data_IF_653323353350
#
_entry.id   IF_653323353350
#
_cell.length_a   1.000
_cell.length_b   1.000
_cell.length_c   1.000
_cell.angle_alpha   90.00
_cell.angle_beta   90.00
_cell.angle_gamma   90.00
#
_symmetry.space_group_name_H-M   'P 1'
#
loop_
_entity.id
_entity.type
_entity.pdbx_description
1 polymer ?
#
# COMPACT_ATOMS: atom_id res chain seq x y z
N UNK A 1 -3.66 -21.60 -4.27
CA UNK A 1 -2.70 -21.14 -4.29
C UNK A 1 -2.14 -20.35 -2.85
N UNK A 2 -0.97 -19.87 -2.34
CA UNK A 2 -0.82 -19.81 -1.13
C UNK A 2 -0.59 -18.11 -0.98
N UNK A 3 -1.19 -17.38 0.27
CA UNK A 3 -1.19 -16.00 0.26
C UNK A 3 -1.16 -15.52 1.38
N UNK A 4 -0.10 -14.53 1.31
CA UNK A 4 0.38 -14.15 2.71
C UNK A 4 -0.61 -12.51 2.10
N UNK A 5 -1.47 -12.08 3.60
CA UNK A 5 -2.46 -11.14 3.90
C UNK A 5 -1.56 -10.10 4.98
N UNK A 6 -1.43 -9.25 4.78
CA UNK A 6 -1.36 -7.98 5.82
C UNK A 6 -1.51 -6.64 5.31
N UNK A 7 -1.43 -5.11 5.90
CA UNK A 7 -1.83 -4.56 5.89
C UNK A 7 -1.36 -3.29 7.16
N UNK A 8 -1.21 -2.04 7.04
CA UNK A 8 -1.08 -1.10 8.09
C UNK A 8 -2.25 -0.38 8.96
N UNK A 9 -3.32 -1.01 9.00
CA UNK A 9 -4.48 -0.74 10.28
C UNK A 9 -4.31 -0.93 11.17
N UNK A 10 -3.37 -2.31 11.42
CA UNK A 10 -3.36 -3.57 12.10
C UNK A 10 -4.31 -4.67 11.85
N UNK A 11 -3.86 -5.64 12.65
CA UNK A 11 -4.64 -7.03 12.50
C UNK A 11 -5.87 -7.24 12.99
N UNK A 12 -6.81 -6.19 13.89
CA UNK A 12 -8.23 -5.93 14.11
C UNK A 12 -8.21 -5.55 13.03
N UNK A 13 -8.20 -4.68 12.35
CA UNK A 13 -9.23 -3.59 11.15
C UNK A 13 -10.04 -4.62 10.60
N UNK A 14 -10.97 -3.23 10.11
CA UNK A 14 -11.97 -4.13 9.37
C UNK A 14 -11.47 -4.37 8.11
N UNK A 15 -10.98 -3.11 7.49
CA UNK A 15 -10.06 -4.07 5.92
C UNK A 15 -9.51 -5.45 5.80
N UNK A 16 -8.87 -5.73 6.54
CA UNK A 16 -7.94 -6.37 6.58
C UNK A 16 -8.79 -8.10 6.65
N UNK A 17 -10.02 -8.17 7.64
CA UNK A 17 -10.94 -8.98 7.62
C UNK A 17 -11.68 -9.15 6.46
N UNK A 18 -12.26 -7.88 5.60
CA UNK A 18 -12.63 -7.71 4.27
C UNK A 18 -12.00 -8.84 3.48
N UNK A 19 -10.26 -8.48 3.34
CA UNK A 19 -9.88 -9.20 2.56
C UNK A 19 -9.70 -10.56 2.57
N UNK A 20 -9.22 -10.63 3.76
CA UNK A 20 -9.68 -12.38 4.05
C UNK A 20 -10.75 -13.18 3.86
N UNK A 21 -11.82 -12.57 4.21
CA UNK A 21 -13.04 -12.35 3.60
C UNK A 21 -13.24 -12.82 2.02
N UNK A 22 -12.81 -12.25 1.24
CA UNK A 22 -12.80 -11.84 0.02
C UNK A 22 -12.41 -13.20 -0.91
N UNK A 23 -10.96 -13.34 -0.16
CA UNK A 23 -9.73 -14.34 -0.90
C UNK A 23 -10.31 -15.15 -0.34
N UNK A 24 -11.44 -15.88 0.53
CA UNK A 24 -12.33 -17.35 1.34
C UNK A 24 -13.17 -17.14 -0.02
N UNK A 25 -14.03 -16.79 0.10
CA UNK A 25 -15.05 -16.28 -0.64
C UNK A 25 -15.09 -16.91 -2.00
N UNK A 26 -13.96 -16.40 -2.49
CA UNK A 26 -13.88 -16.39 -4.60
C UNK A 26 -12.85 -17.22 -4.59
N UNK A 27 -12.53 -17.56 -3.20
CA UNK A 27 -11.38 -19.44 -3.64
C UNK A 27 -10.07 -18.70 -4.36
N UNK A 28 -9.66 -17.49 -4.03
CA UNK A 28 -8.36 -16.81 -4.39
C UNK A 28 -7.39 -18.26 -4.10
N UNK A 29 -6.99 -18.14 -2.79
CA UNK A 29 -6.35 -19.27 -2.50
C UNK A 29 -6.70 -20.39 -1.54
N UNK A 30 -5.84 -21.32 -1.65
CA UNK A 30 -6.29 -22.37 -0.71
C UNK A 30 -5.49 -22.65 0.58
N UNK A 31 -4.76 -22.09 0.89
CA UNK A 31 -3.76 -21.77 1.55
C UNK A 31 -3.50 -20.41 2.20
N UNK A 32 -4.25 -19.22 3.35
CA UNK A 32 -4.35 -17.99 3.67
C UNK A 32 -3.10 -18.30 5.28
N UNK A 33 -2.10 -16.95 4.65
CA UNK A 33 -1.42 -16.49 5.91
C UNK A 33 -1.97 -14.98 6.86
N UNK A 34 -2.11 -14.54 7.30
CA UNK A 34 -2.22 -13.12 7.85
C UNK A 34 -1.06 -12.64 9.24
N UNK A 35 -0.34 -12.06 8.57
CA UNK A 35 0.84 -11.54 9.76
C UNK A 35 0.84 -10.31 9.44
N UNK A 36 0.41 -9.28 10.19
CA UNK A 36 0.06 -7.71 10.28
C UNK A 36 0.32 -7.37 11.70
N UNK A 37 1.06 -5.71 11.74
CA UNK A 37 0.86 -5.08 12.44
C UNK A 37 -0.21 -5.06 13.64
N UNK A 38 0.08 -4.67 14.69
CA UNK A 38 -0.41 -4.90 16.46
C UNK A 38 -1.60 -3.60 15.95
N UNK A 39 -1.32 -2.68 15.97
CA UNK A 39 -1.76 -1.05 15.73
C UNK A 39 -1.49 -0.49 14.39
N UNK A 40 -2.30 0.29 14.44
CA UNK A 40 -2.43 0.93 13.52
C UNK A 40 -0.83 2.37 12.93
N UNK A 41 -0.33 2.04 11.89
CA UNK A 41 0.55 2.35 11.41
C UNK A 41 0.76 3.15 10.56
N UNK A 42 -0.05 4.26 10.01
CA UNK A 42 -0.05 4.98 8.69
C UNK A 42 1.12 5.76 9.02
N UNK A 43 1.76 6.35 7.79
CA UNK A 43 2.47 7.09 7.44
C UNK A 43 3.80 7.16 8.02
N UNK A 44 4.13 5.21 8.40
CA UNK A 44 5.38 4.89 8.72
C UNK A 44 6.40 4.35 7.33
N UNK A 45 5.80 4.60 6.39
CA UNK A 45 6.25 4.57 5.22
C UNK A 45 7.21 3.21 4.95
N UNK A 46 8.04 2.93 4.80
CA UNK A 46 8.80 1.64 4.56
C UNK A 46 10.02 1.37 5.58
N UNK A 47 9.51 1.76 6.70
CA UNK A 47 10.58 1.16 8.24
C UNK A 47 10.79 -0.12 8.25
N UNK A 48 11.71 -0.95 8.71
CA UNK A 48 11.79 -1.87 9.23
C UNK A 48 12.68 -1.54 10.77
N UNK A 49 12.00 -2.60 11.59
CA UNK A 49 12.40 -2.36 12.90
C UNK A 49 13.72 -2.79 13.36
N UNK A 50 14.96 -2.34 12.98
CA UNK A 50 16.09 -2.74 12.62
C UNK A 50 16.60 -2.47 13.61
N UNK A 51 17.34 -3.80 14.89
CA UNK A 51 18.29 -3.78 16.35
C UNK A 51 17.17 -4.17 17.53
N UNK A 52 15.64 -3.54 17.33
CA UNK A 52 14.66 -3.94 18.53
C UNK A 52 14.22 -5.10 18.11
N UNK A 53 14.09 -5.60 19.61
CA UNK A 53 13.01 -6.77 19.80
C UNK A 53 11.60 -6.77 19.40
N UNK A 54 11.43 -7.55 18.00
CA UNK A 54 9.90 -7.12 17.86
C UNK A 54 8.88 -8.69 18.32
N UNK A 55 7.79 -8.02 19.19
CA UNK A 55 7.28 -9.19 19.67
C UNK A 55 6.14 -9.96 18.49
N UNK A 56 6.43 -11.48 19.12
CA UNK A 56 5.41 -11.72 17.87
C UNK A 56 4.34 -13.03 18.72
N UNK A 57 3.00 -12.42 18.18
CA UNK A 57 2.00 -13.35 18.83
C UNK A 57 0.89 -13.95 17.94
N UNK A 58 1.72 -15.61 18.47
CA UNK A 58 0.22 -15.98 17.54
C UNK A 58 -1.27 -16.29 17.90
N UNK A 59 -2.05 -15.91 16.76
CA UNK A 59 -3.32 -15.37 17.44
C UNK A 59 -4.40 -17.40 16.62
N UNK A 60 -3.65 -17.53 15.79
CA UNK A 60 -4.02 -19.63 15.24
C UNK A 60 -2.70 -19.74 14.30
N UNK A 61 -2.90 -21.03 13.94
CA UNK A 61 -2.13 -21.54 13.16
C UNK A 61 -1.29 -20.77 11.63
N UNK A 62 -2.47 -20.08 11.24
CA UNK A 62 -2.11 -19.22 10.32
C UNK A 62 -2.08 -17.94 10.21
N UNK A 63 -2.27 -17.51 11.46
CA UNK A 63 -2.42 -15.51 11.94
C UNK A 63 -1.61 -15.19 12.80
N UNK A 64 -0.74 -14.47 12.49
CA UNK A 64 0.07 -13.78 13.76
C UNK A 64 -0.23 -12.08 14.05
N UNK A 65 0.06 -11.70 14.80
CA UNK A 65 0.03 -10.45 15.34
C UNK A 65 1.99 -9.84 15.72
N UNK A 66 2.27 -9.17 14.52
CA UNK A 66 3.80 -8.28 15.00
C UNK A 66 3.61 -6.83 15.59
N UNK A 67 4.10 -6.40 16.56
CA UNK A 67 4.25 -5.39 17.13
C UNK A 67 5.55 -4.88 16.89
N UNK A 68 5.30 -4.23 15.72
CA UNK A 68 6.17 -3.95 14.30
C UNK A 68 5.45 -2.99 13.20
N UNK A 69 6.50 -3.02 12.21
CA UNK A 69 6.11 -2.22 11.10
C UNK A 69 5.25 -2.67 10.21
N UNK A 70 4.53 -2.57 9.22
CA UNK A 70 4.00 -3.56 8.34
C UNK A 70 4.79 -4.23 7.38
N UNK A 71 6.10 -3.24 6.80
CA UNK A 71 7.36 -3.90 6.08
C UNK A 71 7.97 -5.01 7.10
N UNK A 72 8.25 -4.78 8.80
CA UNK A 72 8.77 -5.74 9.64
C UNK A 72 7.75 -7.03 9.69
N UNK A 73 6.44 -7.05 9.47
CA UNK A 73 5.53 -8.35 9.30
C UNK A 73 5.43 -8.98 8.39
N UNK A 74 5.69 -8.24 7.34
CA UNK A 74 6.24 -9.21 6.07
C UNK A 74 7.10 -9.74 6.24
N UNK A 75 8.03 -9.02 6.13
CA UNK A 75 9.80 -9.53 6.39
C UNK A 75 9.75 -10.76 7.06
N UNK A 76 9.31 -10.49 8.57
CA UNK A 76 8.99 -11.91 9.35
C UNK A 76 7.89 -13.08 9.25
N UNK A 77 6.78 -12.96 8.40
CA UNK A 77 6.47 -13.70 7.78
C UNK A 77 6.74 -14.52 6.60
N UNK A 78 7.86 -14.24 5.85
CA UNK A 78 8.60 -14.59 4.91
C UNK A 78 9.59 -15.41 5.34
N UNK A 79 10.13 -14.95 6.01
CA UNK A 79 11.42 -15.63 6.69
C UNK A 79 11.22 -16.41 7.47
N UNK A 80 10.61 -16.51 8.60
CA UNK A 80 10.49 -17.29 9.75
C UNK A 80 8.53 -17.94 9.74
N UNK A 81 7.83 -17.50 9.44
CA UNK A 81 6.58 -17.62 9.87
C UNK A 81 5.45 -18.62 8.72
N UNK A 82 5.71 -18.00 7.53
CA UNK A 82 4.65 -18.95 6.59
C UNK A 82 5.54 -20.20 6.13
N UNK A 83 7.13 -20.01 6.53
CA UNK A 83 7.72 -21.36 6.36
C UNK A 83 7.66 -21.71 4.46
N UNK A 84 7.07 -21.48 3.85
CA UNK A 84 7.15 -21.63 2.37
C UNK A 84 6.39 -20.61 1.57
N UNK A 85 7.58 -20.10 0.86
CA UNK A 85 7.20 -19.10 0.10
C UNK A 85 5.69 -19.07 -0.52
N UNK A 86 4.77 -17.59 -0.59
CA UNK A 86 3.91 -17.07 -1.12
C UNK A 86 3.37 -17.37 -2.28
N UNK A 87 2.60 -17.75 -3.21
CA UNK A 87 2.85 -17.09 -4.28
C UNK A 87 2.14 -15.80 -5.04
N UNK A 88 1.61 -15.26 -3.65
CA UNK A 88 0.88 -14.18 -3.75
C UNK A 88 1.05 -13.40 -2.73
N UNK A 89 1.42 -12.20 -2.45
CA UNK A 89 0.90 -10.80 -1.32
C UNK A 89 -0.25 -10.33 -1.41
N UNK A 90 -1.12 -9.52 -0.84
CA UNK A 90 -1.97 -8.70 -0.84
C UNK A 90 -1.90 -8.13 0.56
N UNK A 91 -1.71 -6.67 0.54
CA UNK A 91 -1.43 -5.56 1.43
C UNK A 91 -2.96 -4.69 1.40
N UNK A 92 -3.60 -4.71 3.11
CA UNK A 92 -4.79 -4.25 2.54
C UNK A 92 -5.98 -4.45 3.83
N UNK A 93 -7.35 -4.09 3.52
CA UNK A 93 -7.90 -3.56 2.35
C UNK A 93 -7.45 -2.32 3.31
N UNK A 94 -6.82 -0.93 2.85
CA UNK A 94 -6.69 0.00 3.44
C UNK A 94 -7.63 0.89 3.76
N UNK A 95 -8.19 1.39 4.57
CA UNK A 95 -8.87 2.34 5.00
C UNK A 95 -8.61 4.04 4.62
N UNK A 96 -8.59 4.11 3.46
CA UNK A 96 -8.25 5.31 2.62
C UNK A 96 -6.98 5.21 1.21
N UNK A 97 -7.33 5.71 0.34
CA UNK A 97 -6.62 6.02 -0.90
C UNK A 97 -4.98 6.34 -0.85
N UNK A 98 -4.39 5.20 -1.59
CA UNK A 98 -3.03 5.56 -1.36
C UNK A 98 -2.29 5.99 -2.82
N UNK A 99 -2.69 7.30 -3.17
CA UNK A 99 -2.25 7.67 -4.35
C UNK A 99 -1.38 8.95 -4.87
N UNK A 100 -1.02 9.51 -5.69
CA UNK A 100 0.16 10.40 -5.87
C UNK A 100 1.44 10.52 -5.02
N UNK A 101 1.91 11.76 -4.03
CA UNK A 101 2.99 11.62 -3.35
C UNK A 101 2.54 10.75 -1.91
N UNK A 102 1.47 10.44 -1.75
CA UNK A 102 1.08 9.74 -0.46
C UNK A 102 1.67 8.27 -0.42
N UNK A 103 2.16 7.70 -1.61
CA UNK A 103 2.48 6.90 -1.79
C UNK A 103 4.23 6.06 -1.28
N UNK A 104 4.76 7.67 -0.79
CA UNK A 104 6.17 7.27 -0.35
C UNK A 104 5.81 7.21 1.18
N UNK A 105 4.52 7.22 1.39
CA UNK A 105 4.62 7.06 3.10
C UNK A 105 3.69 5.85 3.29
N UNK A 106 3.39 5.43 2.31
CA UNK A 106 2.32 4.21 2.49
C UNK A 106 2.75 2.64 3.49
N UNK A 107 1.88 2.95 4.48
CA UNK A 107 2.24 1.88 5.12
C UNK A 107 1.69 0.06 4.01
N UNK A 108 0.55 0.36 4.03
CA UNK A 108 -0.16 -0.81 3.06
C UNK A 108 1.32 -0.88 1.61
N UNK A 109 1.61 0.24 0.97
CA UNK A 109 2.18 0.02 -0.84
C UNK A 109 3.80 -0.71 0.37
N UNK A 110 4.18 -0.70 1.39
CA UNK A 110 5.47 -0.76 2.15
C UNK A 110 5.50 -2.43 2.29
N UNK A 111 4.41 -2.79 2.91
CA UNK A 111 3.98 -4.43 3.18
C UNK A 111 4.00 -4.97 1.74
N UNK A 112 3.45 -4.64 0.74
CA UNK A 112 3.11 -5.22 -0.61
C UNK A 112 4.68 -5.29 -1.14
N UNK A 113 5.22 -4.11 -1.06
CA UNK A 113 6.95 -4.21 -1.49
C UNK A 113 8.28 -5.40 -1.34
N UNK A 114 7.75 -5.51 0.29
CA UNK A 114 8.73 -6.80 1.03
C UNK A 114 8.57 -7.82 -0.33
N UNK A 115 7.12 -7.85 -0.24
CA UNK A 115 7.26 -9.12 -1.31
C UNK A 115 7.65 -9.08 -2.76
N UNK A 116 8.17 -8.11 -2.98
CA UNK A 116 7.62 -7.79 -4.41
C UNK A 116 9.72 -7.31 -4.67
N UNK A 117 10.12 -7.26 -3.77
CA UNK A 117 11.86 -6.90 -3.68
C UNK A 117 12.55 -8.62 -3.66
N UNK A 118 11.69 -9.55 -3.38
CA UNK A 118 11.83 -11.17 -3.57
C UNK A 118 10.98 -11.54 -4.46
N UNK A 119 10.94 -10.91 -5.69
CA UNK A 119 10.11 -11.81 -6.47
C UNK A 119 8.97 -11.96 -6.29
N UNK A 120 8.11 -11.85 -5.49
CA UNK A 120 6.43 -12.61 -5.29
C UNK A 120 5.81 -11.73 -6.12
N UNK A 121 4.87 -11.98 -6.25
CA UNK A 121 3.77 -11.02 -6.91
C UNK A 121 3.13 -10.50 -5.94
N UNK A 122 2.60 -8.88 -5.92
CA UNK A 122 2.33 -8.12 -4.85
C UNK A 122 1.52 -7.40 -5.05
N UNK A 123 0.76 -7.29 -4.33
CA UNK A 123 -0.45 -5.95 -4.52
C UNK A 123 -1.03 -5.26 -3.31
N UNK A 124 -0.83 -4.43 -3.62
CA UNK A 124 -1.37 -3.21 -2.78
C UNK A 124 -2.94 -2.87 -2.58
N UNK A 125 -3.97 -3.11 -1.78
CA UNK A 125 -5.60 -3.03 -2.48
C UNK A 125 -5.84 -1.52 -1.22
N UNK A 126 -6.76 -0.24 -1.52
CA UNK A 126 -7.21 0.60 -1.00
C UNK A 126 -8.56 1.25 -1.03
N UNK A 127 -9.12 1.40 0.03
CA UNK A 127 -10.43 1.87 -0.96
C UNK A 127 -10.84 3.35 -0.09
N UNK A 128 -11.52 4.33 -0.82
CA UNK A 128 -11.74 5.38 -0.81
C UNK A 128 -12.98 5.17 0.35
N UNK A 129 -12.60 6.41 1.66
CA UNK A 129 -13.94 6.62 2.42
C UNK A 129 -14.41 7.84 2.59
N UNK A 130 -15.23 8.29 3.11
CA UNK A 130 -16.40 10.16 2.95
C UNK A 130 -15.41 10.25 4.21
N UNK A 131 -14.49 11.76 3.84
CA UNK A 131 -13.51 12.28 4.51
C UNK A 131 -14.55 12.81 5.68
N UNK A 132 -15.73 13.49 5.39
CA UNK A 132 -16.95 13.98 6.50
C UNK A 132 -17.73 13.15 7.42
N UNK A 133 -17.51 11.78 7.06
CA UNK A 133 -18.32 11.20 7.97
C UNK A 133 -17.24 10.06 8.69
N UNK A 134 -16.58 9.45 7.91
CA UNK A 134 -15.30 8.47 8.46
C UNK A 134 -16.12 7.35 7.73
N UNK A 135 -17.25 7.03 6.96
CA UNK A 135 -17.91 6.13 6.21
C UNK A 135 -16.92 5.32 5.59
N UNK A 136 -16.58 3.57 5.22
CA UNK A 136 -16.13 3.30 4.59
C UNK A 136 -17.04 2.20 3.71
N UNK A 137 -17.04 2.23 2.63
CA UNK A 137 -18.20 1.30 1.69
C UNK A 137 -17.08 0.25 1.14
N UNK A 138 -17.38 -1.08 1.01
CA UNK A 138 -16.43 -2.21 1.11
C UNK A 138 -16.63 -3.17 -0.37
N UNK A 139 -18.16 -2.37 -0.55
CA UNK A 139 -18.75 -3.06 -1.84
C UNK A 139 -18.31 -3.30 -3.32
N UNK A 140 -16.96 -2.37 -3.52
CA UNK A 140 -16.49 -2.12 -4.69
C UNK A 140 -15.02 -3.71 -4.95
N UNK A 141 -14.38 -3.37 -3.75
CA UNK A 141 -13.65 -4.74 -3.68
C UNK A 141 -14.27 -5.79 -3.31
N UNK A 142 -15.07 -5.93 -2.78
CA UNK A 142 -15.89 -7.60 -3.04
C UNK A 142 -16.57 -7.25 -4.24
N UNK A 143 -17.16 -6.75 -4.98
CA UNK A 143 -17.32 -7.31 -6.20
C UNK A 143 -16.42 -7.33 -7.47
N UNK A 144 -14.96 -6.78 -7.20
CA UNK A 144 -14.09 -6.86 -8.46
C UNK A 144 -12.86 -6.93 -8.43
N UNK A 145 -12.38 -7.49 -6.87
CA UNK A 145 -10.94 -7.54 -6.45
C UNK A 145 -10.43 -8.76 -7.31
N UNK A 146 -11.76 -9.92 -6.76
CA UNK A 146 -11.03 -11.04 -7.67
C UNK A 146 -10.66 -11.06 -9.13
N UNK A 147 -11.72 -10.56 -10.08
CA UNK A 147 -11.49 -10.58 -11.11
C UNK A 147 -10.37 -9.64 -11.57
N UNK A 148 -9.78 -8.71 -11.09
CA UNK A 148 -8.75 -7.40 -11.05
C UNK A 148 -7.80 -8.28 -11.04
N UNK A 149 -7.04 -9.23 -9.68
CA UNK A 149 -5.89 -10.36 -9.17
C UNK A 149 -6.20 -11.17 -10.81
N UNK A 150 -7.02 -11.94 -11.12
CA UNK A 150 -6.72 -13.10 -12.06
C UNK A 150 -6.58 -12.26 -13.42
N UNK A 151 -6.99 -11.08 -13.46
CA UNK A 151 -6.53 -10.50 -14.51
C UNK A 151 -5.03 -9.95 -14.63
N UNK A 152 -4.53 -9.53 -13.47
CA UNK A 152 -3.28 -9.32 -12.97
C UNK A 152 -2.61 -10.02 -13.24
N UNK A 153 -2.20 -11.73 -12.39
CA UNK A 153 -1.50 -12.76 -12.56
C UNK A 153 -1.97 -13.43 -13.86
N UNK A 154 -2.77 -13.11 -14.86
CA UNK A 154 -2.77 -13.36 -16.06
C UNK A 154 -1.80 -12.76 -17.02
N UNK A 155 -1.29 -11.57 -16.55
CA UNK A 155 -0.30 -10.75 -17.43
C UNK A 155 0.83 -11.37 -17.32
N UNK A 156 1.31 -11.37 -18.81
CA UNK A 156 2.86 -12.45 -19.22
C UNK A 156 4.15 -11.23 -18.67
N UNK A 157 4.07 -10.22 -18.73
CA UNK A 157 4.96 -9.11 -18.44
C UNK A 157 4.89 -8.27 -17.30
N UNK A 158 4.19 -8.98 -16.33
CA UNK A 158 4.38 -8.67 -14.77
C UNK A 158 5.61 -8.87 -14.28
N UNK A 159 6.41 -7.44 -14.60
CA UNK A 159 7.62 -8.18 -13.67
C UNK A 159 7.48 -7.94 -12.09
N UNK A 160 7.77 -9.52 -11.39
CA UNK A 160 7.36 -9.43 -9.65
C UNK A 160 8.06 -8.61 -9.13
N UNK A 161 8.96 -7.94 -9.20
CA UNK A 161 9.60 -6.72 -8.13
C UNK A 161 8.85 -5.09 -8.49
N UNK A 162 7.78 -5.62 -9.10
CA UNK A 162 6.76 -4.51 -9.51
C UNK A 162 5.34 -4.46 -8.67
N UNK A 163 5.13 -3.70 -7.66
CA UNK A 163 3.94 -4.04 -6.84
C UNK A 163 2.56 -3.47 -7.81
N UNK A 164 1.73 -3.91 -7.66
CA UNK A 164 0.13 -3.68 -8.55
C UNK A 164 -0.87 -2.67 -7.27
N UNK A 165 -0.30 -1.42 -7.31
CA UNK A 165 -1.42 -0.16 -6.63
C UNK A 165 -2.55 -0.10 -6.91
N UNK A 166 -3.54 -0.73 -6.16
CA UNK A 166 -5.25 -0.58 -6.82
C UNK A 166 -5.92 0.30 -5.50
N UNK A 167 -6.61 1.50 -5.59
CA UNK A 167 -7.67 1.84 -5.33
C UNK A 167 -9.32 2.28 -5.52
N UNK A 168 -9.70 1.53 -4.87
CA UNK A 168 -11.18 1.60 -5.00
C UNK A 168 -11.99 3.46 -4.48
N UNK A 169 -12.57 3.59 -6.00
CA UNK A 169 -13.87 4.63 -5.45
C UNK A 169 -14.50 4.57 -4.12
N UNK A 170 -15.42 5.39 -3.78
CA UNK A 170 -16.03 5.61 -2.77
C UNK A 170 -17.50 4.85 -3.33
N UNK A 171 -17.79 5.35 -4.38
CA UNK A 171 -19.17 5.51 -5.85
C UNK A 171 -19.16 4.54 -6.11
N UNK A 172 -19.92 3.69 -6.59
CA UNK A 172 -19.59 2.68 -7.66
C UNK A 172 -19.15 2.20 -8.40
N UNK A 173 -18.54 1.59 -9.03
CA UNK A 173 -16.74 1.75 -9.72
C UNK A 173 -17.24 1.38 -11.24
N UNK A 174 -17.17 2.94 -12.23
CA UNK A 174 -17.22 2.98 -13.39
C UNK A 174 -16.55 1.91 -14.59
N UNK A 175 -15.54 1.57 -14.09
CA UNK A 175 -14.61 0.44 -14.60
C UNK A 175 -13.14 0.92 -14.37
N UNK A 176 -12.36 0.09 -14.74
CA UNK A 176 -10.50 -0.08 -14.24
C UNK A 176 -10.28 1.28 -15.33
N UNK A 177 -8.97 1.86 -14.81
CA UNK A 177 -8.20 2.81 -15.03
C UNK A 177 -6.90 2.54 -14.85
N UNK A 178 -5.89 1.74 -16.01
CA UNK A 178 -4.31 1.96 -15.38
C UNK A 178 -4.34 3.50 -15.18
N UNK A 179 -3.29 3.78 -14.43
CA UNK A 179 -3.05 5.10 -14.28
C UNK A 179 -1.39 5.43 -13.99
N UNK A 180 -1.11 6.36 -14.48
CA UNK A 180 0.21 7.00 -13.62
C UNK A 180 0.15 7.35 -11.93
N UNK A 181 1.14 7.79 -11.38
CA UNK A 181 1.25 8.07 -10.07
C UNK A 181 0.06 9.41 -9.57
N UNK A 182 0.78 10.22 -10.34
CA UNK A 182 0.23 11.71 -10.23
C UNK A 182 1.05 12.30 -9.16
N UNK A 183 0.81 13.80 -8.40
CA UNK A 183 1.48 14.57 -7.68
C UNK A 183 0.35 15.62 -7.09
N UNK A 184 0.83 15.63 -6.15
CA UNK A 184 0.23 16.91 -5.14
C UNK A 184 1.31 17.02 -4.20
N UNK A 185 0.79 17.98 -2.74
CA UNK A 185 1.77 18.06 -1.51
C UNK A 185 1.00 17.00 -0.40
N UNK A 186 1.29 16.12 0.10
CA UNK A 186 0.38 15.23 1.06
C UNK A 186 0.11 15.62 2.59
N UNK A 187 1.23 16.17 3.09
CA UNK A 187 1.14 17.38 4.21
C UNK A 187 1.79 18.66 4.23
N UNK A 188 0.62 19.46 4.41
CA UNK A 188 1.02 20.95 4.25
C UNK A 188 -0.20 21.59 5.30
N UNK A 189 -1.07 20.98 6.17
CA UNK A 189 -1.61 21.27 7.51
C UNK A 189 -0.84 20.79 8.49
N UNK A 190 -0.81 22.39 9.04
CA UNK A 190 -0.12 22.36 10.70
C UNK A 190 -0.93 22.92 12.03
N UNK A 191 -1.23 21.93 12.38
CA UNK A 191 -2.02 22.90 13.54
C UNK A 191 -0.95 22.77 14.77
N UNK A 192 -1.01 24.56 15.28
CA UNK A 192 -0.44 24.55 16.37
C UNK A 192 -0.78 25.00 17.66
N UNK A 193 -0.60 24.39 19.17
CA UNK A 193 -1.41 24.32 19.79
C UNK A 193 -0.72 24.45 21.18
N UNK A 194 -0.37 25.50 21.33
CA UNK A 194 0.53 26.04 22.90
C UNK A 194 -0.27 25.76 24.31
N UNK A 195 0.49 24.75 25.07
CA UNK A 195 0.45 24.14 25.80
C UNK A 195 0.69 24.89 27.33
N UNK A 196 -0.20 24.77 28.28
CA UNK A 196 -0.32 25.50 29.72
C UNK A 196 1.04 25.36 30.44
N UNK A 197 1.83 23.95 29.80
CA UNK A 197 3.65 23.93 30.76
C UNK A 197 4.49 24.80 29.62
N UNK A 198 4.00 25.86 29.15
CA UNK A 198 5.00 26.66 28.09
C UNK A 198 5.70 26.08 26.52
N UNK A 199 5.09 24.70 26.30
CA UNK A 199 5.41 23.83 25.74
C UNK A 199 4.71 23.66 24.28
N UNK A 200 5.02 23.54 22.82
CA UNK A 200 4.49 23.85 21.81
C UNK A 200 3.70 22.34 21.29
N UNK A 201 2.66 21.99 20.81
CA UNK A 201 2.34 20.60 20.55
C UNK A 201 1.96 21.19 18.79
N UNK A 202 2.36 20.42 17.87
CA UNK A 202 2.16 20.26 16.42
C UNK A 202 1.70 18.83 16.18
N UNK A 203 0.50 19.13 14.89
CA UNK A 203 -0.02 18.02 14.49
C UNK A 203 -0.23 18.49 12.85
N UNK A 204 0.67 17.56 12.32
CA UNK A 204 0.15 17.70 10.98
C UNK A 204 -0.34 16.35 10.19
N UNK A 205 -1.41 17.44 9.65
CA UNK A 205 -2.44 16.91 9.07
C UNK A 205 -2.31 16.60 7.41
N UNK A 206 -3.12 15.39 6.84
CA UNK A 206 -3.05 15.04 5.56
C UNK A 206 -3.89 16.16 4.78
N UNK A 207 -3.46 16.85 3.36
CA UNK A 207 -3.65 17.44 2.93
C UNK A 207 -4.77 16.59 1.57
N UNK A 208 -5.90 16.83 1.27
CA UNK A 208 -6.39 16.06 0.26
C UNK A 208 -6.16 16.91 -0.85
N UNK A 209 -5.58 16.68 -1.76
CA UNK A 209 -5.32 16.76 -3.33
C UNK A 209 -6.49 17.87 -4.00
N UNK A 210 -5.80 19.17 -4.32
CA UNK A 210 -6.88 20.12 -4.88
C UNK A 210 -7.81 19.77 -6.76
N UNK A 211 -8.74 19.80 -5.72
CA UNK A 211 -9.84 19.55 -7.14
C UNK A 211 -9.82 20.09 -8.57
N UNK A 212 -9.76 21.79 -8.37
CA UNK A 212 -9.80 22.74 -9.16
C UNK A 212 -8.52 23.10 -9.81
N UNK A 213 -7.28 22.61 -9.82
CA UNK A 213 -6.22 23.02 -10.45
C UNK A 213 -5.62 22.18 -10.96
N UNK A 214 -6.73 21.31 -11.54
CA UNK A 214 -5.79 19.97 -11.97
C UNK A 214 -5.68 20.11 -13.58
N UNK A 215 -4.61 19.95 -14.06
CA UNK A 215 -4.48 20.03 -15.55
C UNK A 215 -5.12 18.59 -16.53
N UNK A 216 -5.25 18.01 -17.48
CA UNK A 216 -5.66 17.37 -18.10
C UNK A 216 -4.78 15.56 -18.13
N UNK A 217 -3.82 15.81 -16.91
CA UNK A 217 -3.65 14.36 -16.75
C UNK A 217 -4.66 13.24 -16.29
N UNK A 218 -4.21 11.95 -16.89
CA UNK A 218 -4.75 11.11 -16.93
C UNK A 218 -4.31 10.31 -15.85
N UNK A 219 -3.88 10.38 -14.68
CA UNK A 219 -3.58 10.15 -13.37
C UNK A 219 -4.15 9.42 -12.35
N UNK A 220 -3.57 8.61 -11.10
CA UNK A 220 -4.62 7.96 -10.26
C UNK A 220 -5.27 8.92 -9.26
N UNK A 221 -5.11 10.00 -9.26
CA UNK A 221 -6.24 11.06 -8.68
C UNK A 221 -7.19 11.71 -9.19
N UNK A 222 -6.86 11.78 -10.89
CA UNK A 222 -8.09 12.18 -11.48
C UNK A 222 -9.18 11.57 -11.80
N UNK A 223 -8.65 10.01 -12.27
CA UNK A 223 -9.10 8.80 -12.18
C UNK A 223 -10.40 8.47 -11.33
N UNK A 224 -9.38 7.83 -9.75
CA UNK A 224 -10.52 7.68 -8.61
C UNK A 224 -11.97 9.09 -8.62
N UNK A 225 -11.35 10.24 -8.86
CA UNK A 225 -12.14 11.27 -8.51
C UNK A 225 -13.45 11.27 -9.33
N UNK A 226 -13.38 10.20 -10.87
CA UNK A 226 -14.27 10.52 -11.39
C UNK A 226 -14.81 9.34 -11.75
N UNK A 227 -14.07 8.51 -10.19
CA UNK A 227 -15.02 7.28 -10.24
C UNK A 227 -14.77 6.17 -10.55
N UNK A 228 -13.26 5.84 -11.27
CA UNK A 228 -12.88 4.67 -11.56
C UNK A 228 -11.92 4.00 -10.43
N UNK A 229 -11.77 2.24 -10.97
CA UNK A 229 -10.82 1.70 -10.21
C UNK A 229 -9.48 2.19 -10.72
N UNK A 230 -8.61 2.49 -10.32
CA UNK A 230 -6.72 2.81 -10.56
C UNK A 230 -6.12 1.70 -10.22
N UNK A 231 -5.01 1.56 -10.88
CA UNK A 231 -4.40 0.30 -11.19
C UNK A 231 -2.78 1.10 -11.02
N UNK A 232 -1.78 1.20 -10.49
CA UNK A 232 -0.74 1.78 -10.78
C UNK A 232 0.75 1.17 -10.46
N UNK A 233 0.94 0.50 -11.43
CA UNK A 233 2.26 -0.55 -11.23
C UNK A 233 3.58 0.38 -10.61
N UNK A 234 4.30 0.09 -9.37
CA UNK A 234 4.98 0.69 -8.78
C UNK A 234 6.33 0.03 -8.88
N UNK A 235 7.50 0.78 -8.97
CA UNK A 235 8.64 0.52 -8.73
C UNK A 235 9.31 0.57 -7.96
N UNK A 236 10.16 -0.36 -7.38
CA UNK A 236 10.78 0.36 -5.85
C UNK A 236 12.74 0.59 -5.92
N UNK A 237 13.12 0.43 -7.77
CA UNK A 237 14.15 1.31 -7.72
C UNK A 237 14.13 2.62 -8.24
N UNK A 238 14.13 3.22 -7.40
CA UNK A 238 14.47 4.71 -7.02
C UNK A 238 15.60 5.37 -8.09
N UNK A 239 16.16 4.78 -8.77
CA UNK A 239 17.59 5.25 -10.02
C UNK A 239 16.49 6.41 -10.37
N UNK A 240 16.72 7.67 -10.97
CA UNK A 240 16.68 7.97 -11.83
C UNK A 240 17.92 7.19 -12.91
N UNK A 241 17.58 6.85 -14.21
CA UNK A 241 18.39 6.33 -14.62
C UNK A 241 18.55 7.75 -15.80
N UNK A 242 17.80 8.37 -16.31
CA UNK A 242 17.89 9.10 -16.82
C UNK A 242 19.38 10.08 -16.78
N UNK A 243 19.06 10.55 -15.00
CA UNK A 243 20.03 11.35 -14.62
C UNK A 243 21.28 10.91 -14.61
N UNK A 244 21.17 9.27 -13.97
CA UNK A 244 22.27 8.67 -13.93
C UNK A 244 23.26 8.32 -15.03
N UNK A 245 22.58 8.27 -16.65
CA UNK A 245 23.41 8.16 -17.61
C UNK A 245 24.17 9.50 -17.62
N UNK A 246 23.62 10.84 -17.47
CA UNK A 246 23.71 12.23 -17.45
C UNK A 246 24.99 12.73 -16.68
N UNK A 247 24.95 12.00 -15.63
CA UNK A 247 26.44 11.90 -14.76
C UNK A 247 27.21 11.07 -15.54
N UNK A 248 27.15 9.72 -15.46
CA UNK A 248 28.15 9.17 -16.17
C UNK A 248 29.11 9.89 -17.13
N UNK A 249 28.28 10.32 -18.01
CA UNK A 249 28.73 11.13 -19.19
C UNK A 249 30.17 12.16 -18.75
N UNK A 250 29.60 13.08 -17.26
CA UNK A 250 30.87 13.85 -17.08
C UNK A 250 32.42 12.81 -16.50
N UNK A 251 32.21 11.52 -16.52
CA UNK A 251 33.59 11.07 -16.17
C UNK A 251 34.45 11.55 -17.55
N UNK A 252 34.59 11.75 -18.79
CA UNK A 252 35.05 12.08 -19.47
C UNK A 252 35.99 13.43 -19.13
N UNK A 253 35.78 13.64 -18.40
CA UNK A 253 36.16 14.98 -17.34
C UNK A 253 37.55 15.10 -16.03
N UNK A 254 36.48 13.83 -15.91
CA UNK A 254 37.23 13.83 -13.97
C UNK A 254 38.29 12.92 -14.12
N UNK A 255 39.32 13.66 -13.38
CA UNK A 255 40.73 13.59 -13.33
C UNK A 255 40.81 13.02 -11.98
N UNK A 256 39.66 12.01 -11.12
CA UNK A 256 40.08 11.27 -9.70
C UNK A 256 40.16 9.90 -9.94
#
# INVERSE_FOLDING_TARGET
MKVLLSNDDGFHANGIKVLKEIVITTGIASEIWVVAPLSNCSGCGRSIGLRTATEVYQVSDTEFIINSTPSTSVFLGLKEIVGTKPDLILSGINSGINIGNDIAYSGTIAAAAEGAMINIPSIAVSQEYNGKTGEINWENPRKFLKDIIDMLLGVPFWDKSTVMNINFPLISAKGIKFTSQGKYIPCNEIEEKKNISGSASYTINRATPDKKNRGDFDDSIKAIDDGYITITPLKFDMTDFDILESLISLNKGCKI
#
